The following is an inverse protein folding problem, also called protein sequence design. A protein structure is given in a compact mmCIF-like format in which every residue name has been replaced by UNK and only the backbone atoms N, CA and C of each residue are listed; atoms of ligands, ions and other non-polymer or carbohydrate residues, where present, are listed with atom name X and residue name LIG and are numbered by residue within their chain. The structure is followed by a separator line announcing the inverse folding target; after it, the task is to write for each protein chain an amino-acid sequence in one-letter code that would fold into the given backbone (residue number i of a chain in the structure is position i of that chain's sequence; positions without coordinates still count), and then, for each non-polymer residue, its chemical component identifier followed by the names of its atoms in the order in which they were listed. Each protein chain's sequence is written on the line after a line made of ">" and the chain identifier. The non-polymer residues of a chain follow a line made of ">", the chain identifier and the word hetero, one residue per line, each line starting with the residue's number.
data_IF_591873698954
#
_entry.id   IF_591873698954
#
_cell.length_a   1.000
_cell.length_b   1.000
_cell.length_c   1.000
_cell.angle_alpha   90.00
_cell.angle_beta   90.00
_cell.angle_gamma   90.00
#
_symmetry.space_group_name_H-M   'P 1'
#
loop_
_entity.id
_entity.type
_entity.pdbx_description
1 polymer ?
#
# COMPACT_ATOMS: atom_id res chain seq x y z
N UNK A 1 16.31 -28.66 32.22
CA UNK A 1 15.94 -27.97 33.58
C UNK A 1 13.68 -28.26 33.15
N UNK A 2 12.76 -29.16 33.86
CA UNK A 2 11.68 -29.05 33.29
C UNK A 2 11.26 -27.53 33.34
N UNK A 3 10.78 -27.32 32.39
CA UNK A 3 9.94 -26.12 32.63
C UNK A 3 8.40 -26.24 32.82
N UNK A 4 8.12 -25.66 33.79
CA UNK A 4 6.45 -25.98 34.64
C UNK A 4 5.80 -24.64 34.61
N UNK A 5 4.82 -24.83 33.57
CA UNK A 5 3.77 -23.37 33.01
C UNK A 5 2.61 -23.50 33.89
N UNK A 6 1.80 -22.67 34.25
CA UNK A 6 0.94 -22.49 34.93
C UNK A 6 -0.37 -23.81 34.30
N UNK A 7 -1.36 -24.62 35.14
CA UNK A 7 -2.41 -25.35 34.57
C UNK A 7 -3.60 -24.65 33.61
N UNK A 8 -3.65 -23.02 34.15
CA UNK A 8 -4.36 -22.26 32.84
C UNK A 8 -3.71 -22.82 31.42
N UNK A 9 -2.50 -22.55 30.87
CA UNK A 9 -2.20 -23.30 29.97
C UNK A 9 -2.42 -24.37 28.96
N UNK A 10 -2.61 -25.52 30.05
CA UNK A 10 -2.92 -27.00 30.29
C UNK A 10 -4.17 -27.04 29.12
N UNK A 11 -4.24 -26.69 28.22
CA UNK A 11 -5.76 -26.88 27.53
C UNK A 11 -5.35 -27.30 25.96
N UNK A 12 -6.41 -27.73 25.25
CA UNK A 12 -6.10 -28.60 23.58
C UNK A 12 -6.34 -27.08 22.56
N UNK A 13 -6.88 -25.83 23.01
CA UNK A 13 -6.99 -25.17 22.57
C UNK A 13 -5.86 -23.90 22.52
N UNK A 14 -5.53 -24.05 23.89
CA UNK A 14 -4.00 -22.72 23.90
C UNK A 14 -2.56 -23.77 22.50
N UNK A 15 -2.85 -25.34 23.32
CA UNK A 15 -1.80 -25.59 22.62
C UNK A 15 -2.08 -25.97 21.20
N UNK A 16 -2.83 -25.86 20.48
CA UNK A 16 -3.40 -25.98 19.00
C UNK A 16 -3.06 -24.36 18.29
N UNK A 17 -3.49 -23.22 18.85
CA UNK A 17 -2.93 -21.92 18.62
C UNK A 17 -1.51 -21.64 18.52
N UNK A 18 -0.77 -22.29 20.15
CA UNK A 18 0.36 -22.08 20.25
C UNK A 18 1.34 -23.35 18.97
N UNK A 19 0.92 -24.74 18.87
CA UNK A 19 1.36 -25.21 17.02
C UNK A 19 1.32 -24.33 15.66
N UNK A 20 -0.55 -24.04 16.00
CA UNK A 20 0.01 -22.88 14.52
C UNK A 20 0.79 -21.74 14.76
N UNK A 21 0.43 -20.91 15.97
CA UNK A 21 1.37 -19.72 15.88
C UNK A 21 3.03 -20.24 15.60
N UNK A 22 3.50 -21.46 16.17
CA UNK A 22 5.27 -21.75 16.09
C UNK A 22 5.35 -22.32 14.34
N UNK A 23 4.18 -22.91 13.65
CA UNK A 23 4.55 -23.74 12.54
C UNK A 23 4.45 -22.28 11.43
N UNK A 24 3.74 -21.56 11.55
CA UNK A 24 3.18 -20.42 10.85
C UNK A 24 4.95 -19.54 11.20
N UNK A 25 5.04 -19.11 11.77
CA UNK A 25 6.84 -18.13 12.25
C UNK A 25 7.72 -18.88 11.64
N UNK A 26 7.46 -20.76 11.41
CA UNK A 26 8.91 -21.22 11.33
C UNK A 26 8.65 -20.87 9.51
N UNK A 27 7.54 -20.84 8.84
CA UNK A 27 7.09 -21.14 7.78
C UNK A 27 7.35 -19.60 7.03
N UNK A 28 7.38 -18.31 8.28
CA UNK A 28 7.91 -16.87 7.58
C UNK A 28 9.12 -17.39 7.15
N UNK A 29 9.70 -17.62 8.32
CA UNK A 29 10.97 -17.16 8.42
C UNK A 29 11.85 -18.45 7.24
N UNK A 30 11.26 -19.30 6.66
CA UNK A 30 11.81 -20.40 5.72
C UNK A 30 11.53 -19.64 4.26
N UNK A 31 10.00 -19.05 4.06
CA UNK A 31 10.07 -18.75 3.10
C UNK A 31 10.89 -17.70 2.87
N UNK A 32 10.61 -16.15 4.14
CA UNK A 32 11.86 -14.79 3.35
C UNK A 32 13.14 -15.41 3.56
N UNK A 33 13.46 -16.69 4.10
CA UNK A 33 14.98 -16.99 4.07
C UNK A 33 15.55 -17.35 2.30
N UNK A 34 14.58 -18.18 1.61
CA UNK A 34 14.26 -19.22 0.59
C UNK A 34 14.13 -17.67 -0.23
N UNK A 35 13.23 -16.74 -0.60
CA UNK A 35 13.23 -15.43 -1.30
C UNK A 35 14.01 -14.48 -1.48
N UNK A 36 14.99 -14.50 -0.22
CA UNK A 36 16.18 -13.45 0.02
C UNK A 36 17.38 -14.31 -0.87
N UNK A 37 17.34 -15.70 -0.43
CA UNK A 37 18.67 -16.50 -1.29
C UNK A 37 18.03 -16.47 -2.49
N UNK A 38 17.53 -17.02 -3.03
CA UNK A 38 17.27 -16.85 -4.48
C UNK A 38 16.87 -16.14 -5.59
N UNK A 39 16.36 -14.71 -4.76
CA UNK A 39 16.73 -13.63 -5.35
C UNK A 39 14.73 -13.69 -6.45
N UNK A 40 13.95 -14.88 -6.51
CA UNK A 40 12.83 -14.75 -6.81
C UNK A 40 11.70 -14.16 -6.29
N UNK A 41 11.43 -13.27 -6.68
CA UNK A 41 9.79 -12.25 -6.02
C UNK A 41 8.83 -12.79 -6.70
N UNK A 42 8.43 -13.51 -6.96
CA UNK A 42 7.13 -13.39 -7.79
C UNK A 42 5.55 -13.12 -6.68
N UNK A 43 4.85 -12.15 -7.63
CA UNK A 43 3.88 -11.76 -7.23
C UNK A 43 2.98 -11.98 -6.31
N UNK A 44 2.78 -13.51 -5.69
CA UNK A 44 1.99 -13.91 -4.76
C UNK A 44 2.76 -14.37 -3.49
N UNK A 45 4.10 -14.41 -3.81
CA UNK A 45 5.21 -14.94 -2.73
C UNK A 45 4.64 -14.10 -1.44
N UNK A 46 5.22 -12.30 -1.88
CA UNK A 46 5.09 -11.96 -1.03
C UNK A 46 3.65 -11.75 -0.35
N UNK A 47 2.10 -11.43 -0.86
CA UNK A 47 1.06 -11.65 -0.21
C UNK A 47 1.45 -13.13 0.91
N UNK A 48 1.48 -13.97 0.26
CA UNK A 48 1.01 -15.06 1.52
C UNK A 48 2.48 -15.01 2.67
N UNK A 49 3.87 -14.47 2.35
CA UNK A 49 5.16 -14.48 3.19
C UNK A 49 4.66 -12.71 4.07
N UNK A 50 4.09 -12.16 3.56
CA UNK A 50 3.68 -10.50 4.63
C UNK A 50 2.02 -10.15 5.09
N UNK A 51 1.09 -10.72 4.34
CA UNK A 51 -0.08 -10.80 5.03
C UNK A 51 -0.74 -12.36 5.15
N UNK A 52 -0.89 -13.36 4.58
CA UNK A 52 -1.37 -14.34 4.95
C UNK A 52 -0.85 -15.46 6.07
N UNK A 53 0.42 -15.36 5.89
CA UNK A 53 1.11 -16.71 7.07
C UNK A 53 0.74 -15.30 8.13
N UNK A 54 1.13 -14.53 8.25
CA UNK A 54 0.97 -13.14 9.80
C UNK A 54 0.25 -13.53 10.14
N UNK A 55 -1.23 -13.10 8.85
CA UNK A 55 -3.07 -13.15 9.46
C UNK A 55 -2.97 -14.55 10.22
N UNK A 56 -2.51 -15.81 10.17
CA UNK A 56 -2.49 -17.31 10.61
C UNK A 56 -1.71 -17.37 12.02
N UNK A 57 -1.00 -17.16 11.56
CA UNK A 57 0.24 -16.00 13.03
C UNK A 57 -0.57 -15.72 14.31
N UNK A 58 -1.41 -14.56 14.13
CA UNK A 58 -1.95 -13.79 14.65
C UNK A 58 -3.33 -14.48 15.36
N UNK A 59 -3.65 -15.14 14.39
CA UNK A 59 -5.08 -16.03 14.92
C UNK A 59 -4.65 -17.35 15.72
N UNK A 60 -3.50 -17.95 15.03
CA UNK A 60 -2.96 -18.34 16.58
C UNK A 60 -2.36 -18.14 17.69
N UNK A 61 -1.81 -16.97 17.78
CA UNK A 61 -1.76 -16.22 19.35
C UNK A 61 -3.18 -15.88 19.84
N UNK A 62 -4.48 -15.54 19.66
CA UNK A 62 -5.51 -15.04 19.80
C UNK A 62 -5.99 -16.59 20.88
N UNK A 63 -5.80 -17.84 19.93
CA UNK A 63 -6.40 -19.27 20.75
C UNK A 63 -5.65 -19.21 21.87
N UNK A 64 -4.16 -18.52 22.09
CA UNK A 64 -4.16 -18.87 23.33
C UNK A 64 -5.04 -18.47 24.66
N UNK A 65 -5.26 -17.28 24.52
CA UNK A 65 -5.63 -16.62 25.73
C UNK A 65 -6.92 -17.02 25.98
N UNK A 66 -7.22 -17.37 24.43
CA UNK A 66 -8.79 -17.32 24.53
C UNK A 66 -8.85 -18.96 25.02
N UNK A 67 -8.42 -19.58 25.09
CA UNK A 67 -8.23 -21.30 25.51
C UNK A 67 -8.06 -21.30 26.82
N UNK A 68 -7.50 -20.20 27.31
CA UNK A 68 -6.72 -19.89 29.09
C UNK A 68 -8.32 -19.34 29.42
N UNK A 69 -8.77 -18.27 28.94
CA UNK A 69 -10.41 -18.07 29.30
C UNK A 69 -11.10 -19.21 29.30
N UNK A 70 -11.37 -19.84 28.17
CA UNK A 70 -12.57 -20.54 28.54
C UNK A 70 -11.85 -21.72 29.55
N UNK A 71 -10.83 -22.41 29.96
CA UNK A 71 -10.40 -23.16 30.63
C UNK A 71 -10.59 -22.85 32.67
N UNK A 72 -9.95 -21.08 32.62
CA UNK A 72 -10.38 -20.40 33.63
C UNK A 72 -12.26 -20.57 34.21
N UNK A 73 -12.82 -20.40 33.54
CA UNK A 73 -14.66 -20.38 32.94
C UNK A 73 -14.95 -21.42 33.49
N UNK A 74 -14.38 -22.53 32.98
CA UNK A 74 -14.48 -23.80 33.22
C UNK A 74 -14.71 -24.73 34.78
N UNK A 75 -13.16 -24.37 35.03
CA UNK A 75 -12.69 -25.29 35.81
C UNK A 75 -13.73 -24.18 37.41
N UNK A 76 -14.30 -22.32 37.36
CA UNK A 76 -15.04 -21.68 38.17
C UNK A 76 -16.79 -22.58 38.36
N UNK A 77 -16.67 -23.12 37.22
CA UNK A 77 -17.62 -23.96 37.40
C UNK A 77 -18.24 -25.08 37.54
N UNK A 78 -16.88 -25.83 37.98
CA UNK A 78 -16.98 -26.99 38.13
C UNK A 78 -16.08 -27.54 39.58
N UNK A 79 -15.49 -26.58 39.78
CA UNK A 79 -15.11 -25.82 41.32
C UNK A 79 -15.87 -26.00 42.74
N UNK A 80 -15.78 -26.52 43.55
CA UNK A 80 -16.86 -25.77 44.59
C UNK A 80 -15.79 -25.25 45.94
N UNK A 81 -15.02 -25.04 45.38
CA UNK A 81 -13.46 -23.70 45.92
C UNK A 81 -13.35 -22.76 45.18
N UNK A 82 -13.52 -21.28 45.92
CA UNK A 82 -13.53 -19.76 45.32
C UNK A 82 -12.18 -19.66 44.68
N UNK A 83 -12.62 -20.17 43.20
CA UNK A 83 -11.22 -19.80 42.46
C UNK A 83 -11.01 -18.03 42.21
N UNK A 84 -9.75 -17.58 42.79
CA UNK A 84 -9.89 -16.09 42.52
C UNK A 84 -10.56 -15.43 41.15
N UNK A 85 -10.91 -14.43 40.98
CA UNK A 85 -11.27 -13.70 40.23
C UNK A 85 -10.53 -13.45 38.65
N UNK A 86 -9.31 -12.91 39.32
CA UNK A 86 -7.71 -12.95 38.70
C UNK A 86 -7.12 -13.74 39.06
N UNK A 87 -5.57 -14.09 38.17
CA UNK A 87 -4.64 -14.82 38.12
C UNK A 87 -3.87 -14.04 38.95
N UNK A 88 -3.48 -14.80 39.73
CA UNK A 88 -2.17 -14.23 40.99
C UNK A 88 -0.93 -14.01 40.41
N UNK A 89 -0.11 -13.20 40.29
CA UNK A 89 0.85 -13.21 39.41
C UNK A 89 2.31 -13.02 40.54
N UNK A 90 2.45 -14.09 41.35
CA UNK A 90 3.91 -14.29 41.98
C UNK A 90 5.08 -14.80 41.64
N UNK A 91 5.82 -14.02 41.16
CA UNK A 91 7.51 -14.11 40.97
C UNK A 91 8.18 -14.88 41.57
N UNK A 92 7.81 -15.21 42.91
CA UNK A 92 8.34 -15.66 43.61
C UNK A 92 8.36 -17.51 43.78
N UNK A 93 6.86 -17.73 42.73
CA UNK A 93 7.11 -19.06 42.31
C UNK A 93 7.37 -19.45 40.86
N UNK A 94 7.90 -20.56 40.53
CA UNK A 94 9.22 -21.11 39.80
C UNK A 94 8.15 -21.28 38.03
N UNK A 95 7.19 -21.26 38.40
CA UNK A 95 6.10 -21.89 37.32
C UNK A 95 5.82 -19.94 36.53
N UNK A 96 5.59 -19.08 37.32
CA UNK A 96 5.23 -18.00 37.34
C UNK A 96 6.43 -16.95 36.64
N UNK A 97 7.38 -17.40 37.39
CA UNK A 97 8.54 -17.02 36.59
C UNK A 97 9.23 -17.55 35.21
N UNK A 98 8.67 -18.70 35.27
CA UNK A 98 8.87 -19.21 33.75
C UNK A 98 8.28 -18.63 32.80
N UNK A 99 6.99 -18.44 33.27
CA UNK A 99 5.83 -18.00 32.65
C UNK A 99 5.84 -16.51 31.77
N UNK A 100 6.89 -16.09 33.09
CA UNK A 100 6.91 -14.36 32.67
C UNK A 100 8.34 -14.24 31.59
N UNK A 101 9.11 -14.89 32.22
CA UNK A 101 10.48 -14.77 31.18
C UNK A 101 10.07 -15.67 29.91
N UNK A 102 9.15 -16.92 29.32
CA UNK A 102 8.88 -17.03 28.17
C UNK A 102 7.59 -16.03 27.75
N UNK A 103 6.74 -15.24 28.20
CA UNK A 103 6.01 -14.40 27.68
C UNK A 103 7.43 -13.13 26.95
N UNK A 104 7.84 -12.42 28.14
CA UNK A 104 8.31 -11.22 27.68
C UNK A 104 9.60 -11.60 26.43
N UNK A 105 10.24 -12.54 26.50
CA UNK A 105 11.46 -12.73 25.61
C UNK A 105 10.05 -13.10 24.42
N UNK A 106 9.38 -13.72 23.93
CA UNK A 106 8.38 -14.14 23.34
C UNK A 106 8.12 -12.91 22.84
N UNK A 107 7.46 -12.19 23.55
CA UNK A 107 7.03 -10.77 23.11
C UNK A 107 7.86 -9.83 22.16
N UNK A 108 9.06 -9.81 23.10
CA UNK A 108 9.88 -8.83 22.09
C UNK A 108 10.00 -10.03 21.15
N UNK A 109 10.35 -11.22 20.87
CA UNK A 109 10.68 -11.38 19.54
C UNK A 109 10.06 -10.76 18.69
N UNK A 110 8.49 -11.36 19.22
CA UNK A 110 7.27 -11.19 18.19
C UNK A 110 6.73 -9.56 17.40
N UNK A 111 7.69 -8.38 18.27
CA UNK A 111 7.39 -7.49 18.51
C UNK A 111 8.42 -6.92 17.42
N UNK A 112 9.38 -7.58 17.52
CA UNK A 112 10.76 -6.85 16.29
C UNK A 112 10.41 -7.84 15.22
N UNK A 113 9.82 -8.47 15.08
CA UNK A 113 9.63 -9.60 13.71
C UNK A 113 8.48 -8.86 13.13
N UNK A 114 7.01 -8.58 13.62
CA UNK A 114 6.05 -7.80 13.51
C UNK A 114 6.61 -6.62 12.85
N UNK A 115 7.60 -5.52 13.23
CA UNK A 115 8.35 -4.30 13.21
C UNK A 115 8.78 -4.94 11.08
N UNK A 116 9.75 -5.79 11.62
CA UNK A 116 10.25 -6.10 10.10
C UNK A 116 8.78 -6.74 9.02
N UNK A 117 8.05 -7.49 9.49
CA UNK A 117 7.17 -7.62 9.08
C UNK A 117 6.31 -6.93 8.13
N UNK A 118 5.87 -5.27 9.25
CA UNK A 118 5.14 -4.98 8.59
C UNK A 118 5.75 -3.84 8.06
N UNK A 119 7.06 -3.94 8.25
CA UNK A 119 7.74 -2.39 6.65
C UNK A 119 7.43 -3.29 5.55
N UNK A 120 8.31 -5.19 5.46
CA UNK A 120 8.14 -5.69 4.57
C UNK A 120 6.58 -5.52 3.29
N UNK A 121 5.82 -5.76 4.61
CA UNK A 121 4.37 -5.47 4.52
C UNK A 121 4.39 -4.15 3.25
N UNK A 122 4.05 -3.44 4.61
CA UNK A 122 4.00 -2.38 3.70
C UNK A 122 4.78 -1.83 2.31
N UNK A 123 6.05 -2.34 2.08
CA UNK A 123 6.71 -1.96 1.05
C UNK A 123 6.09 -2.85 -0.39
N UNK A 124 5.76 -4.17 0.02
CA UNK A 124 5.29 -5.08 -0.73
C UNK A 124 3.51 -4.20 -1.33
N UNK A 125 2.99 -3.42 -0.17
CA UNK A 125 1.70 -3.46 -0.68
C UNK A 125 1.82 -1.86 -1.24
N UNK A 126 2.96 -1.14 -1.58
CA UNK A 126 2.82 0.28 -2.45
C UNK A 126 3.59 -0.10 -3.35
N UNK A 127 4.24 -1.36 -3.71
CA UNK A 127 4.41 -2.00 -5.11
C UNK A 127 3.69 -1.67 -6.60
N UNK A 128 4.41 -1.47 -7.29
CA UNK A 128 4.13 -1.34 -8.59
C UNK A 128 3.29 -3.09 -8.61
N UNK A 129 3.98 -4.31 -8.52
CA UNK A 129 3.44 -5.42 -8.65
C UNK A 129 2.52 -5.85 -7.98
N UNK A 130 2.36 -5.34 -6.44
CA UNK A 130 1.11 -5.78 -6.36
C UNK A 130 -0.05 -4.87 -6.46
N UNK A 131 0.27 -3.38 -6.71
CA UNK A 131 -1.25 -2.87 -7.79
C UNK A 131 -2.06 -3.65 -9.24
N UNK A 132 -0.13 -3.26 -9.55
CA UNK A 132 -0.43 -4.28 -11.12
C UNK A 132 -0.90 -5.73 -11.48
N UNK A 133 -0.57 -6.54 -10.91
CA UNK A 133 -0.25 -7.79 -10.87
C UNK A 133 -0.99 -9.12 -10.51
N UNK A 134 -1.42 -8.20 -8.97
CA UNK A 134 -2.05 -9.07 -8.01
C UNK A 134 -3.46 -9.75 -8.24
N UNK A 135 -4.26 -7.99 -8.61
CA UNK A 135 -5.68 -8.18 -9.39
C UNK A 135 -5.43 -8.36 -10.48
N UNK A 136 -5.08 -8.89 -11.29
CA UNK A 136 -4.78 -8.67 -13.02
C UNK A 136 -6.48 -8.72 -13.82
N UNK A 137 -7.14 -9.14 -13.20
CA UNK A 137 -9.01 -9.14 -14.16
C UNK A 137 -8.95 -7.79 -14.38
N UNK A 138 -9.31 -6.87 -12.41
CA UNK A 138 -9.55 -5.53 -12.88
C UNK A 138 -8.45 -4.49 -13.25
N UNK A 139 -7.33 -4.41 -12.55
CA UNK A 139 -6.39 -3.78 -13.03
C UNK A 139 -5.33 -3.53 -13.80
N UNK A 140 -5.63 -5.15 -14.86
CA UNK A 140 -4.94 -5.13 -16.28
C UNK A 140 -4.44 -3.85 -17.05
N UNK A 141 -5.89 -3.41 -17.52
CA UNK A 141 -6.15 -1.91 -18.20
C UNK A 141 -5.23 -0.98 -17.89
N UNK A 142 -5.24 -0.54 -16.31
CA UNK A 142 -4.21 0.41 -16.10
C UNK A 142 -2.79 0.10 -15.76
N UNK A 143 -2.38 -1.13 -15.42
CA UNK A 143 -1.12 -1.80 -15.61
C UNK A 143 -0.71 -1.86 -16.46
N UNK A 144 -1.18 -1.76 -18.30
CA UNK A 144 -0.67 -1.66 -19.33
C UNK A 144 -0.49 -0.53 -19.66
N UNK A 145 -1.28 0.51 -19.40
CA UNK A 145 -1.59 1.91 -19.60
C UNK A 145 -0.70 2.65 -18.88
N UNK A 146 0.21 2.25 -17.53
CA UNK A 146 1.08 2.60 -16.45
C UNK A 146 2.35 2.38 -17.31
N UNK A 147 2.51 0.88 -18.17
CA UNK A 147 4.26 0.49 -18.80
C UNK A 147 4.24 1.26 -20.03
N UNK A 148 3.18 1.43 -20.24
CA UNK A 148 3.36 2.76 -21.91
C UNK A 148 3.40 3.79 -21.60
N UNK A 149 3.25 4.64 -20.10
CA UNK A 149 3.22 5.98 -19.61
C UNK A 149 4.54 6.34 -19.40
N UNK A 150 4.98 7.69 -19.62
CA UNK A 150 5.98 8.69 -19.23
C UNK A 150 6.33 8.02 -18.16
N UNK A 151 5.67 7.59 -17.13
CA UNK A 151 5.80 7.42 -15.57
C UNK A 151 5.90 5.57 -15.46
N UNK A 152 6.17 4.95 -16.18
CA UNK A 152 6.48 3.32 -16.45
C UNK A 152 7.58 3.03 -15.16
N UNK A 153 8.15 4.19 -14.54
CA UNK A 153 9.15 3.41 -13.91
C UNK A 153 8.80 4.27 -12.38
N UNK A 154 7.89 5.27 -12.13
CA UNK A 154 7.43 5.51 -10.81
C UNK A 154 6.34 4.70 -10.06
N UNK A 155 6.40 4.44 -8.97
CA UNK A 155 5.56 3.54 -8.14
C UNK A 155 4.37 4.57 -8.10
N UNK A 156 3.06 3.50 -8.17
CA UNK A 156 1.42 4.02 -8.10
C UNK A 156 1.57 4.40 -7.58
N UNK A 157 1.73 4.43 -6.41
CA UNK A 157 1.56 4.90 -4.69
C UNK A 157 2.53 6.71 -4.90
N UNK A 158 3.11 7.09 -5.33
CA UNK A 158 3.62 8.44 -5.60
C UNK A 158 2.66 9.33 -6.00
N UNK A 159 1.48 8.66 -7.05
CA UNK A 159 0.29 9.42 -7.40
C UNK A 159 -1.09 8.81 -6.60
N UNK A 160 -0.82 7.57 -6.39
CA UNK A 160 -2.14 7.19 -5.84
C UNK A 160 -2.54 7.18 -4.59
N UNK A 161 -1.49 7.07 -3.39
CA UNK A 161 -1.18 7.20 -1.87
C UNK A 161 -1.85 8.80 -1.09
N UNK A 162 -0.88 9.51 -1.98
CA UNK A 162 -0.74 10.49 -0.90
C UNK A 162 0.11 10.66 0.07
N UNK A 163 0.65 12.15 0.46
CA UNK A 163 1.84 11.77 0.88
C UNK A 163 0.92 12.48 2.36
N UNK A 164 2.29 11.65 3.85
CA UNK A 164 1.40 12.15 5.28
C UNK A 164 0.68 10.94 5.62
N UNK A 165 0.27 10.51 7.07
CA UNK A 165 -0.54 9.54 8.00
C UNK A 165 -2.10 9.53 7.06
N UNK A 166 -2.85 10.95 7.13
CA UNK A 166 -4.07 10.64 7.00
C UNK A 166 -4.34 10.06 5.36
N UNK A 167 -3.47 10.28 4.62
CA UNK A 167 -3.67 9.85 3.29
C UNK A 167 -3.54 8.34 3.17
N UNK A 168 -2.19 7.62 3.75
CA UNK A 168 -1.63 6.58 3.87
C UNK A 168 -3.03 5.57 4.62
N UNK A 169 -4.04 6.20 5.27
CA UNK A 169 -4.71 5.80 5.98
C UNK A 169 -5.73 5.25 5.33
N UNK A 170 -6.51 6.56 4.79
CA UNK A 170 -7.63 6.37 3.81
C UNK A 170 -7.32 5.72 2.76
N UNK A 171 -5.88 5.88 2.13
CA UNK A 171 -5.54 4.30 0.95
C UNK A 171 -5.64 3.30 1.39
N UNK A 172 -5.76 2.48 2.56
CA UNK A 172 -5.33 1.78 3.01
C UNK A 172 -6.67 1.00 3.04
N UNK A 173 -7.67 1.72 3.90
CA UNK A 173 -9.01 1.72 4.25
C UNK A 173 -9.86 1.60 3.13
N UNK A 174 -9.24 2.12 1.77
CA UNK A 174 -10.47 2.39 0.88
C UNK A 174 -9.45 1.22 0.16
N UNK A 175 -8.48 0.77 -0.06
CA UNK A 175 -7.61 -0.55 -1.25
C UNK A 175 -8.65 -1.88 0.02
N UNK A 176 -9.04 -1.88 1.37
CA UNK A 176 -9.78 -3.00 2.05
C UNK A 176 -10.97 -2.74 1.62
N UNK A 177 -12.04 -2.47 1.15
CA UNK A 177 -12.89 -1.85 0.42
C UNK A 177 -13.18 -2.67 -0.85
N UNK A 178 -11.88 -2.04 -1.80
CA UNK A 178 -11.30 -2.98 -2.86
C UNK A 178 -11.28 -3.89 -2.80
N UNK A 179 -10.50 -4.33 -2.32
CA UNK A 179 -10.41 -6.17 -2.12
C UNK A 179 -11.70 -6.52 -1.72
N UNK A 180 -12.46 -6.46 -1.24
CA UNK A 180 -13.38 -6.80 -1.00
C UNK A 180 -14.70 -6.64 -1.82
N UNK A 181 -14.38 -5.79 -2.48
CA UNK A 181 -15.56 -5.63 -3.89
C UNK A 181 -14.66 -6.56 -4.84
N UNK A 182 -13.22 -6.66 -5.41
CA UNK A 182 -13.02 -7.69 -5.88
C UNK A 182 -13.53 -9.19 -5.25
N UNK A 183 -13.50 -9.79 -4.80
CA UNK A 183 -13.60 -11.14 -4.21
C UNK A 183 -15.16 -11.00 -4.09
N UNK A 184 -15.92 -10.40 -3.92
CA UNK A 184 -17.58 -10.13 -3.36
C UNK A 184 -18.44 -10.02 -4.91
N UNK A 185 -17.09 -9.64 -5.72
CA UNK A 185 -17.83 -9.60 -7.27
C UNK A 185 -18.67 -8.15 -7.65
N UNK A 186 -18.58 -7.37 -6.85
CA UNK A 186 -19.83 -6.27 -6.34
C UNK A 186 -19.05 -4.66 -6.56
N UNK A 187 -18.19 -4.23 -8.12
CA UNK A 187 -17.76 -3.16 -8.70
C UNK A 187 -18.58 -3.38 -9.88
N UNK A 188 -18.69 -1.87 -10.54
CA UNK A 188 -19.25 -1.61 -11.65
C UNK A 188 -18.23 -1.85 -12.86
N UNK A 189 -19.21 -2.46 -13.85
CA UNK A 189 -18.19 -2.72 -15.09
C UNK A 189 -19.48 -2.13 -16.23
N UNK A 190 -18.56 -0.92 -17.06
CA UNK A 190 -17.11 -1.05 -17.08
C UNK A 190 -16.70 -0.07 -15.65
N UNK A 191 -15.46 -0.32 -15.27
CA UNK A 191 -15.19 0.19 -14.51
C UNK A 191 -14.98 1.94 -14.33
N UNK A 192 -15.87 2.79 -13.82
CA UNK A 192 -16.01 4.32 -14.12
C UNK A 192 -14.31 4.63 -13.55
N UNK A 193 -14.02 6.04 -14.24
CA UNK A 193 -12.88 6.63 -14.14
C UNK A 193 -13.42 7.73 -12.84
N UNK A 194 -12.53 7.45 -11.55
CA UNK A 194 -12.33 8.00 -9.99
C UNK A 194 -11.77 9.72 -10.38
N UNK A 195 -12.05 10.39 -10.97
CA UNK A 195 -11.60 11.73 -11.30
C UNK A 195 -12.68 12.34 -11.17
N UNK A 196 -13.31 11.91 -9.54
CA UNK A 196 -14.31 13.11 -8.71
C UNK A 196 -13.78 14.29 -8.04
N UNK A 197 -12.16 13.96 -7.83
CA UNK A 197 -11.38 15.23 -6.82
C UNK A 197 -9.59 14.23 -7.40
N UNK A 198 -9.28 15.56 -8.36
CA UNK A 198 -8.04 15.38 -8.66
C UNK A 198 -7.26 15.62 -7.42
N UNK A 199 -6.52 14.74 -7.01
CA UNK A 199 -5.39 15.30 -5.92
C UNK A 199 -4.75 16.76 -6.40
N UNK A 200 -4.35 17.59 -5.41
CA UNK A 200 -3.80 18.87 -5.62
C UNK A 200 -2.49 18.43 -6.71
N UNK A 201 -1.73 18.94 -7.79
CA UNK A 201 -0.90 18.76 -8.63
C UNK A 201 0.48 18.76 -7.40
N UNK A 202 0.55 19.89 -6.80
CA UNK A 202 1.59 20.33 -5.66
C UNK A 202 2.08 19.18 -5.00
N UNK A 203 1.11 18.28 -4.67
CA UNK A 203 1.28 17.29 -3.53
C UNK A 203 1.94 15.99 -4.40
N UNK A 204 1.38 15.82 -5.66
CA UNK A 204 1.84 14.78 -6.59
C UNK A 204 2.63 14.94 -7.70
N UNK A 205 2.71 15.81 -8.32
CA UNK A 205 3.28 16.13 -9.78
C UNK A 205 4.61 16.87 -9.43
N UNK A 206 4.02 18.14 -8.57
CA UNK A 206 5.80 18.88 -8.82
C UNK A 206 6.68 18.76 -7.60
N UNK A 207 6.23 17.21 -7.25
CA UNK A 207 7.91 16.90 -6.33
C UNK A 207 8.50 16.50 -7.77
N UNK A 208 7.78 16.54 -8.95
CA UNK A 208 9.49 16.32 -9.59
C UNK A 208 9.06 16.71 -11.08
N UNK A 209 7.92 17.96 -11.03
CA UNK A 209 7.32 18.82 -12.27
C UNK A 209 7.51 20.29 -11.46
N UNK A 210 8.87 21.14 -11.57
CA UNK A 210 9.03 22.18 -10.73
C UNK A 210 8.33 23.15 -12.11
N UNK A 211 6.99 24.16 -11.28
CA UNK A 211 6.47 25.18 -12.45
C UNK A 211 7.20 26.02 -12.71
N UNK A 212 8.44 26.40 -11.88
CA UNK A 212 9.45 27.70 -11.84
C UNK A 212 9.95 27.22 -12.75
N UNK A 213 10.28 26.10 -13.32
CA UNK A 213 11.44 25.49 -14.57
C UNK A 213 10.59 26.34 -15.82
N UNK A 214 11.15 27.78 -16.23
CA UNK A 214 10.79 28.23 -17.93
C UNK A 214 11.40 27.38 -18.73
N UNK A 215 10.91 27.00 -19.81
CA UNK A 215 11.05 26.46 -21.09
C UNK A 215 11.33 27.32 -21.94
N UNK A 216 12.23 27.76 -22.65
CA UNK A 216 12.39 28.74 -24.28
C UNK A 216 11.83 28.44 -24.97
N UNK A 217 11.44 29.01 -25.68
CA UNK A 217 10.84 29.12 -27.19
C UNK A 217 11.93 28.04 -27.73
N UNK A 218 11.06 27.34 -28.42
CA UNK A 218 11.35 25.56 -29.20
C UNK A 218 11.29 26.16 -30.80
N UNK A 219 11.90 25.81 -31.52
CA UNK A 219 12.46 25.52 -32.85
C UNK A 219 11.54 24.42 -33.06
N UNK A 220 10.13 24.22 -34.37
CA UNK A 220 9.96 23.37 -34.59
C UNK A 220 10.17 22.96 -35.95
N UNK A 221 10.73 21.71 -36.36
CA UNK A 221 11.11 21.90 -38.01
C UNK A 221 10.48 20.70 -38.37
N UNK A 222 9.32 21.10 -39.49
CA UNK A 222 8.91 19.94 -39.81
C UNK A 222 9.06 20.14 -41.52
N UNK A 223 9.68 18.90 -42.09
CA UNK A 223 10.31 18.76 -43.13
C UNK A 223 8.81 17.89 -44.08
N UNK A 224 8.07 18.30 -45.33
CA UNK A 224 7.29 18.66 -46.04
C UNK A 224 8.27 18.05 -47.32
N UNK A 225 7.62 17.71 -48.49
CA UNK A 225 7.67 17.79 -50.31
C UNK A 225 6.91 17.64 -51.08
N UNK A 226 6.81 18.55 -51.58
CA UNK A 226 6.17 19.15 -52.47
C UNK A 226 5.25 17.89 -53.10
N UNK A 227 4.41 18.08 -54.26
CA UNK A 227 3.88 17.25 -55.42
C UNK A 227 4.38 17.76 -56.25
N UNK A 228 5.42 17.52 -57.03
CA UNK A 228 5.97 17.94 -57.84
C UNK A 228 6.88 16.98 -58.57
N UNK A 229 7.24 16.36 -60.27
CA UNK A 229 8.03 15.39 -60.60
C UNK A 229 9.44 15.37 -59.74
N UNK A 230 9.77 16.63 -59.24
CA UNK A 230 11.10 16.11 -59.00
C UNK A 230 11.16 15.93 -57.59
N UNK A 231 9.62 16.06 -56.54
CA UNK A 231 9.59 15.59 -54.82
C UNK A 231 10.91 16.76 -54.57
N UNK A 232 10.22 18.04 -54.53
CA UNK A 232 10.68 19.06 -54.04
C UNK A 232 11.08 19.14 -52.52
N UNK A 233 12.14 19.10 -51.54
CA UNK A 233 11.98 19.15 -50.29
C UNK A 233 11.55 20.69 -49.95
N UNK A 234 10.28 20.91 -48.86
CA UNK A 234 10.15 22.21 -48.68
C UNK A 234 9.96 22.17 -46.91
N UNK A 235 10.55 23.23 -46.29
CA UNK A 235 10.40 22.67 -44.98
C UNK A 235 9.87 24.18 -44.05
N UNK A 236 8.65 23.86 -42.88
CA UNK A 236 7.85 24.91 -42.47
C UNK A 236 9.07 24.66 -40.94
N UNK A 237 9.66 26.23 -40.60
CA UNK A 237 9.95 26.50 -39.16
C UNK A 237 9.01 26.97 -38.45
N UNK A 238 8.31 26.71 -37.34
CA UNK A 238 7.87 26.59 -36.22
C UNK A 238 8.35 27.51 -34.85
N UNK A 239 8.34 28.78 -34.72
CA UNK A 239 8.62 29.13 -33.69
C UNK A 239 7.91 29.24 -32.19
N UNK A 240 8.02 28.37 -31.92
CA UNK A 240 7.15 27.49 -30.58
C UNK A 240 6.55 28.28 -29.27
N UNK A 241 6.18 28.82 -28.91
CA UNK A 241 5.99 30.63 -27.67
C UNK A 241 5.73 29.57 -26.45
N UNK A 242 6.54 28.57 -26.07
CA UNK A 242 6.02 27.74 -25.06
C UNK A 242 6.36 28.34 -23.84
N UNK A 243 7.14 29.10 -23.71
CA UNK A 243 7.58 30.30 -22.19
C UNK A 243 7.53 31.39 -22.43
N UNK A 244 7.64 32.23 -21.50
CA UNK A 244 7.59 33.69 -21.45
C UNK A 244 8.67 34.41 -22.34
N UNK A 245 8.60 35.46 -22.87
CA UNK A 245 9.74 35.95 -23.88
C UNK A 245 10.69 36.37 -23.15
N UNK A 246 10.99 36.40 -21.40
CA UNK A 246 11.89 36.93 -20.55
C UNK A 246 11.97 35.57 -19.50
N UNK A 247 12.74 34.84 -19.81
CA UNK A 247 13.21 34.08 -18.81
C UNK A 247 13.17 34.51 -17.25
N UNK A 248 13.68 35.37 -17.14
CA UNK A 248 13.51 36.17 -15.60
C UNK A 248 12.70 36.27 -14.73
N UNK A 249 11.45 36.79 -15.85
CA UNK A 249 9.99 36.91 -15.13
C UNK A 249 9.12 35.74 -14.81
N UNK A 250 9.96 35.08 -15.10
CA UNK A 250 9.20 33.46 -14.39
C UNK A 250 7.96 33.41 -14.80
N UNK A 251 6.56 32.82 -14.67
CA UNK A 251 5.62 32.28 -14.29
C UNK A 251 4.33 33.75 -14.62
N UNK A 252 5.16 34.92 -14.98
CA UNK A 252 4.20 36.70 -14.65
C UNK A 252 3.95 36.79 -16.37
N UNK A 253 4.77 36.06 -17.51
CA UNK A 253 4.48 36.22 -18.31
C UNK A 253 3.95 34.67 -19.35
N UNK A 254 3.70 34.24 -20.87
CA UNK A 254 3.31 33.40 -21.63
C UNK A 254 2.27 32.91 -21.51
N UNK A 255 2.53 31.52 -22.43
CA UNK A 255 0.64 30.68 -22.23
C UNK A 255 0.56 29.79 -21.21
N UNK A 256 1.50 29.38 -20.29
CA UNK A 256 1.90 28.73 -19.06
C UNK A 256 0.88 29.18 -17.96
N UNK A 257 -0.04 30.21 -18.29
CA UNK A 257 -0.74 30.61 -17.16
C UNK A 257 -1.62 29.58 -16.35
N UNK A 258 -1.84 28.78 -16.45
CA UNK A 258 -2.72 27.80 -15.16
C UNK A 258 -2.04 27.10 -14.80
N UNK A 259 -0.30 27.54 -14.48
CA UNK A 259 0.21 26.80 -13.06
C UNK A 259 0.87 27.84 -12.22
N UNK A 260 0.01 29.51 -12.67
CA UNK A 260 0.42 30.04 -12.56
C UNK A 260 -0.07 29.99 -10.99
N UNK A 261 0.25 30.00 -9.82
CA UNK A 261 -0.01 30.04 -8.08
C UNK A 261 -0.97 31.39 -8.12
N UNK A 262 -0.71 32.67 -8.60
CA UNK A 262 -1.77 33.81 -8.61
C UNK A 262 -2.85 33.52 -9.37
N UNK A 263 -2.85 32.79 -10.63
CA UNK A 263 -4.02 32.15 -10.89
C UNK A 263 -4.73 31.42 -10.24
N UNK A 264 -6.10 31.85 -9.90
CA UNK A 264 -7.38 30.72 -9.94
C UNK A 264 -8.13 30.82 -11.16
N UNK A 265 -8.24 29.64 -10.96
CA UNK A 265 -9.06 28.63 -12.72
C UNK A 265 -10.34 28.64 -11.75
N UNK A 266 -11.76 28.49 -11.95
CA UNK A 266 -12.82 28.07 -11.22
C UNK A 266 -13.94 27.96 -12.86
N UNK A 267 -14.23 26.66 -12.56
CA UNK A 267 -15.35 26.12 -13.73
C UNK A 267 -16.23 25.35 -13.37
N UNK A 268 -17.39 25.48 -13.77
CA UNK A 268 -18.96 24.16 -13.90
C UNK A 268 -18.73 23.39 -14.91
N UNK A 269 -18.63 22.14 -14.60
CA UNK A 269 -18.77 20.83 -15.84
C UNK A 269 -20.20 20.41 -15.81
N UNK A 270 -20.84 20.75 -17.08
CA UNK A 270 -21.98 19.97 -17.23
C UNK A 270 -22.32 18.22 -17.42
N UNK A 271 -21.07 17.84 -17.41
CA UNK A 271 -20.93 16.33 -16.75
C UNK A 271 -20.25 15.92 -15.91
N UNK A 272 -20.33 14.25 -15.91
CA UNK A 272 -19.38 14.15 -15.17
C UNK A 272 -17.95 13.21 -15.94
N UNK A 273 -17.85 13.35 -17.21
CA UNK A 273 -16.70 13.45 -17.59
C UNK A 273 -15.36 14.36 -17.53
N UNK A 274 -15.90 15.94 -17.28
CA UNK A 274 -15.63 16.96 -17.69
C UNK A 274 -15.42 17.36 -19.06
N UNK A 275 -16.09 17.06 -20.08
CA UNK A 275 -15.71 17.23 -21.27
C UNK A 275 -16.97 18.33 -21.91
N UNK A 276 -17.67 18.86 -21.17
CA UNK A 276 -18.66 20.00 -21.48
C UNK A 276 -18.31 21.07 -20.18
N UNK A 277 -17.75 21.89 -20.40
CA UNK A 277 -17.38 23.13 -19.46
C UNK A 277 -18.42 24.12 -19.81
N UNK A 278 -19.80 24.00 -19.64
CA UNK A 278 -20.35 25.61 -20.17
C UNK A 278 -20.07 26.84 -19.30
N UNK A 279 -18.83 27.52 -18.19
CA UNK A 279 -18.53 28.29 -17.99
C UNK A 279 -17.12 28.05 -17.00
N UNK A 280 -16.32 28.71 -17.34
CA UNK A 280 -14.71 28.95 -16.69
C UNK A 280 -14.66 30.57 -16.23
#
# INVERSE_FOLDING_TARGET
>A
MKLRLPHSTQNWISLIGATIAVISLFMIIFLFVITGVLAQQGSYMGLVIYILLPGVMITGLLLIPLGMLLTIRKQKKESEEEIPDWPKINLNDVRHRNAFFIFAIGTTIFLFLSAVGSYEAFHYTESVEFCGTLCHEVMQPEYVAYQHSSHARVACVACHVGSGVDWYMRSKLSGMYQVYAVLAGVFPRPIPTPVHNLRPARETCEQCHWPEKFYTKNLHYERHYLNDEENTAWGITLQMKIGASHAALGLQEGIHWHINQDVKIEYISGDEKHETIPWV
#
